data_IF_596039872923
#
_entry.id   IF_596039872923
#
_cell.length_a   1.000
_cell.length_b   1.000
_cell.length_c   1.000
_cell.angle_alpha   90.00
_cell.angle_beta   90.00
_cell.angle_gamma   90.00
#
_symmetry.space_group_name_H-M   'P 1'
#
loop_
_entity.id
_entity.type
_entity.pdbx_description
1 polymer ?
#
# COMPACT_ATOMS: atom_id res chain seq x y z
N UNK A 1 1.05 7.15 16.49
CA UNK A 1 1.37 6.69 15.14
C UNK A 1 1.60 7.91 14.25
N UNK A 2 2.92 8.16 13.79
CA UNK A 2 3.60 9.48 12.85
C UNK A 2 2.57 9.33 11.42
N UNK A 3 1.26 9.42 11.16
CA UNK A 3 0.52 9.48 10.17
C UNK A 3 -0.78 9.98 10.46
N UNK A 4 -1.04 11.02 10.17
CA UNK A 4 -2.39 11.55 10.25
C UNK A 4 -3.52 11.45 8.58
N UNK A 5 -4.29 11.73 9.13
CA UNK A 5 -5.57 11.60 7.76
C UNK A 5 -5.00 12.84 6.69
N UNK A 6 -4.50 14.24 7.19
CA UNK A 6 -4.13 15.06 6.34
C UNK A 6 -2.55 14.86 5.21
N UNK A 7 -1.58 13.91 6.03
CA UNK A 7 -0.17 13.45 5.26
C UNK A 7 -0.30 13.07 3.83
N UNK A 8 0.14 13.21 3.45
CA UNK A 8 0.97 12.55 1.76
C UNK A 8 1.75 11.04 2.39
N UNK A 9 1.65 9.75 2.77
CA UNK A 9 2.13 8.69 2.66
C UNK A 9 2.91 8.34 1.33
N UNK A 10 4.20 8.21 1.45
CA UNK A 10 4.91 7.89 -0.11
C UNK A 10 5.83 6.68 0.90
N UNK A 11 5.19 5.22 0.11
CA UNK A 11 5.25 3.64 0.41
C UNK A 11 6.74 3.41 -0.47
N UNK A 12 7.71 2.82 0.09
CA UNK A 12 8.35 1.51 -0.78
C UNK A 12 8.79 0.59 -0.19
N UNK A 13 9.61 -0.23 -1.10
CA UNK A 13 10.10 -1.56 -0.29
C UNK A 13 11.42 -1.63 -1.15
N UNK A 14 12.01 -2.92 -0.63
CA UNK A 14 13.58 -2.96 -0.90
C UNK A 14 13.77 -4.29 -1.91
N UNK A 15 12.44 -4.91 -2.32
CA UNK A 15 12.21 -6.01 -3.31
C UNK A 15 13.17 -5.76 -4.35
N UNK A 16 13.91 -7.21 -4.83
CA UNK A 16 15.15 -6.99 -6.16
C UNK A 16 14.08 -6.37 -7.16
N UNK A 17 12.63 -7.03 -7.10
CA UNK A 17 12.12 -6.40 -8.81
C UNK A 17 11.31 -4.57 -8.53
N UNK A 18 11.66 -4.20 -7.31
CA UNK A 18 11.32 -3.07 -7.17
C UNK A 18 9.77 -2.38 -6.60
N UNK A 19 8.80 -3.51 -6.52
CA UNK A 19 7.91 -3.53 -6.03
C UNK A 19 7.07 -4.87 -5.58
N UNK A 20 7.13 -5.35 -3.97
CA UNK A 20 6.33 -5.91 -3.67
C UNK A 20 5.03 -5.50 -2.24
N UNK A 21 5.60 -5.75 -1.26
CA UNK A 21 5.06 -5.35 -0.31
C UNK A 21 4.58 -3.69 -0.01
N UNK A 22 4.81 -3.01 -1.00
CA UNK A 22 4.30 -2.01 -1.15
C UNK A 22 3.24 -1.07 -1.65
N UNK A 23 2.85 -2.25 -2.46
CA UNK A 23 1.61 -2.28 -3.47
C UNK A 23 0.44 -2.31 -2.41
N UNK A 24 0.73 -3.33 -1.61
CA UNK A 24 -0.32 -4.15 -0.38
C UNK A 24 -0.95 -3.15 0.73
N UNK A 25 0.51 -2.49 1.30
CA UNK A 25 -0.02 -1.16 2.05
C UNK A 25 -0.41 -0.22 1.28
N UNK A 26 -0.16 0.27 -0.05
CA UNK A 26 -0.53 1.83 -0.58
C UNK A 26 -2.36 1.20 -0.71
N UNK A 27 -2.41 -0.05 -1.10
CA UNK A 27 -4.23 -0.74 -1.26
C UNK A 27 -4.93 -0.46 -0.17
N UNK A 28 -3.77 -0.56 1.16
CA UNK A 28 -4.57 -0.70 2.96
C UNK A 28 -4.29 0.53 3.19
N UNK A 29 -3.93 1.92 3.04
CA UNK A 29 -4.45 2.89 3.49
C UNK A 29 -5.85 3.30 2.50
N UNK A 30 -5.92 3.01 0.96
CA UNK A 30 -6.96 3.52 0.60
C UNK A 30 -8.15 2.55 0.59
N UNK A 31 -7.94 1.54 1.03
CA UNK A 31 -9.14 0.74 2.31
C UNK A 31 -9.61 1.18 3.58
N UNK A 32 -9.05 1.88 3.93
CA UNK A 32 -9.11 2.74 4.97
C UNK A 32 -9.33 3.65 5.03
N UNK A 33 -9.29 4.42 3.70
CA UNK A 33 -9.89 5.93 3.47
C UNK A 33 -9.04 7.04 3.56
N UNK A 34 -7.66 6.01 3.49
CA UNK A 34 -6.70 7.50 2.70
C UNK A 34 -6.21 7.74 1.87
N UNK A 35 -6.87 8.14 1.13
CA UNK A 35 -6.27 8.62 -1.03
C UNK A 35 -5.20 9.01 -0.97
N UNK A 36 -3.91 10.15 -0.10
CA UNK A 36 -3.43 10.80 0.14
C UNK A 36 -1.96 9.64 0.18
N UNK A 37 -2.01 8.75 -0.98
CA UNK A 37 -0.97 7.85 -0.68
C UNK A 37 -0.44 7.38 -2.30
N UNK A 38 0.88 7.17 -2.14
CA UNK A 38 2.05 6.79 -3.39
C UNK A 38 2.96 6.34 -3.14
N UNK A 39 3.34 5.35 -4.67
CA UNK A 39 4.24 4.19 -4.05
C UNK A 39 5.65 4.86 -4.79
N UNK A 40 6.73 4.31 -4.30
CA UNK A 40 7.74 5.35 -5.11
C UNK A 40 8.33 4.56 -6.13
N UNK A 41 7.88 4.59 -7.62
CA UNK A 41 8.70 4.09 -8.53
C UNK A 41 9.71 3.45 -8.76
N UNK A 42 10.03 2.33 -8.66
CA UNK A 42 11.51 0.69 -8.71
C UNK A 42 11.77 1.14 -7.40
N UNK A 43 10.79 1.37 -6.09
CA UNK A 43 11.30 1.30 -5.25
C UNK A 43 13.00 1.41 -4.29
N UNK A 44 13.05 1.31 -3.06
CA UNK A 44 14.51 1.46 -2.81
C UNK A 44 15.88 1.27 -3.41
N UNK A 45 15.50 0.40 -4.46
CA UNK A 45 16.19 -0.43 -5.09
C UNK A 45 17.04 0.67 -6.41
N UNK A 46 16.02 1.00 -7.25
CA UNK A 46 16.18 2.10 -7.75
C UNK A 46 16.63 3.61 -7.71
N UNK A 47 16.20 3.90 -6.22
CA UNK A 47 16.70 5.34 -5.24
C UNK A 47 17.96 5.13 -5.11
N UNK A 48 18.66 3.93 -4.89
CA UNK A 48 20.45 3.69 -4.55
C UNK A 48 20.89 3.53 -6.10
N UNK A 49 20.12 3.20 -6.84
CA UNK A 49 20.60 3.11 -8.32
C UNK A 49 21.34 4.49 -8.45
N UNK A 50 20.34 5.67 -8.49
CA UNK A 50 20.32 6.98 -8.90
C UNK A 50 21.35 7.77 -7.58
N UNK A 51 21.79 7.13 -7.06
CA UNK A 51 22.75 7.51 -6.18
C UNK A 51 22.23 8.69 -4.77
N UNK A 52 20.90 8.38 -5.08
CA UNK A 52 19.82 9.68 -3.79
C UNK A 52 20.17 8.62 -2.72
N UNK A 53 20.27 10.16 -1.74
CA UNK A 53 20.75 10.13 0.11
C UNK A 53 19.96 9.05 0.31
N UNK A 54 20.41 8.66 1.41
CA UNK A 54 20.10 7.51 2.57
C UNK A 54 20.79 7.54 3.62
N UNK A 55 19.84 7.29 5.18
CA UNK A 55 20.39 7.09 6.21
C UNK A 55 20.54 6.05 6.43
N UNK A 56 21.48 5.48 7.54
CA UNK A 56 21.49 4.21 8.46
C UNK A 56 21.39 4.58 10.00
N UNK A 57 20.83 3.63 10.64
CA UNK A 57 20.90 3.93 11.96
C UNK A 57 19.35 3.45 12.47
N UNK A 58 19.37 3.96 13.45
CA UNK A 58 17.74 3.75 14.11
C UNK A 58 17.07 4.85 13.65
N UNK A 59 15.52 4.43 13.00
CA UNK A 59 15.13 5.55 13.08
C UNK A 59 14.62 6.90 13.70
N UNK A 60 14.23 7.67 13.69
CA UNK A 60 13.36 8.83 14.75
C UNK A 60 11.91 8.68 14.59
N UNK A 61 11.75 8.21 15.84
CA UNK A 61 10.21 8.22 15.95
C UNK A 61 9.25 9.23 16.05
N UNK A 62 9.00 9.07 15.10
CA UNK A 62 8.06 10.51 14.65
C UNK A 62 7.06 10.65 15.96
N UNK A 63 6.58 11.99 15.83
CA UNK A 63 5.35 12.37 17.04
C UNK A 63 4.17 11.81 16.56
N UNK A 64 3.36 11.52 17.44
CA UNK A 64 2.16 10.62 17.70
C UNK A 64 0.97 11.84 17.36
N UNK A 65 -0.06 11.62 15.79
CA UNK A 65 -1.05 11.84 15.28
C UNK A 65 -2.19 11.77 15.27
N UNK A 66 -3.35 11.95 15.32
CA UNK A 66 -4.65 10.98 15.38
C UNK A 66 -4.69 10.53 13.65
N UNK A 67 -5.12 9.17 13.49
CA UNK A 67 -5.49 8.87 12.23
C UNK A 67 -6.77 7.92 12.63
N UNK A 68 -7.68 8.81 12.05
CA UNK A 68 -9.30 8.06 11.69
C UNK A 68 -9.60 7.02 10.68
N UNK A 69 -9.75 5.91 10.97
CA UNK A 69 -9.73 4.91 9.69
C UNK A 69 -10.87 4.79 8.96
N UNK A 70 -11.43 4.86 7.58
CA UNK A 70 -13.01 4.75 7.48
C UNK A 70 -12.84 3.54 6.51
N UNK A 71 -13.41 1.98 6.61
CA UNK A 71 -12.83 1.18 6.24
C UNK A 71 -13.98 1.23 4.78
N UNK A 72 -13.38 1.02 3.63
CA UNK A 72 -13.92 0.75 2.28
C UNK A 72 -14.33 -0.65 2.06
N UNK A 73 -15.22 -1.33 2.32
CA UNK A 73 -16.01 -2.83 1.45
C UNK A 73 -15.98 -2.57 0.34
N UNK A 74 -16.16 -1.81 -0.70
CA UNK A 74 -16.09 -1.80 -2.01
C UNK A 74 -15.06 -2.18 -2.63
N UNK A 75 -13.68 -1.80 -1.98
CA UNK A 75 -12.22 -2.47 -1.87
C UNK A 75 -12.22 -4.15 -2.16
N UNK A 76 -13.08 -4.63 -1.04
CA UNK A 76 -12.38 -6.03 -0.81
C UNK A 76 -13.25 -6.78 -1.32
N UNK A 77 -13.25 -8.16 -1.62
CA UNK A 77 -14.27 -9.01 -1.82
C UNK A 77 -14.23 -10.06 -0.75
N UNK A 78 -14.97 -10.14 0.15
CA UNK A 78 -15.02 -11.96 0.97
C UNK A 78 -15.06 -13.30 0.28
N UNK A 79 -14.61 -14.24 1.02
CA UNK A 79 -15.05 -15.59 0.01
C UNK A 79 -16.64 -16.10 -0.29
N UNK A 80 -17.58 -15.10 0.23
CA UNK A 80 -18.56 -15.63 0.11
C UNK A 80 -19.17 -14.86 -1.33
N UNK A 81 -18.58 -13.87 -1.28
CA UNK A 81 -19.00 -12.95 -2.63
C UNK A 81 -17.95 -13.54 -3.52
N UNK A 82 -16.96 -13.95 -3.73
CA UNK A 82 -16.06 -14.92 -4.67
C UNK A 82 -17.05 -15.82 -4.99
N UNK A 83 -17.60 -16.63 -4.00
CA UNK A 83 -18.11 -17.94 -4.33
C UNK A 83 -19.44 -17.74 -5.20
N UNK A 84 -20.35 -16.42 -4.66
CA UNK A 84 -21.65 -16.00 -5.57
C UNK A 84 -20.94 -15.41 -7.12
N UNK A 85 -19.56 -14.65 -7.26
CA UNK A 85 -19.15 -14.67 -8.62
C UNK A 85 -18.90 -15.46 -9.50
N UNK A 86 -18.56 -17.15 -8.90
CA UNK A 86 -18.23 -17.99 -9.64
C UNK A 86 -19.53 -18.37 -10.66
N UNK A 87 -20.74 -18.30 -9.84
CA UNK A 87 -22.25 -18.81 -10.54
C UNK A 87 -22.42 -17.31 -11.52
N UNK A 88 -22.53 -15.91 -11.00
CA UNK A 88 -23.08 -14.91 -11.70
C UNK A 88 -21.63 -14.11 -12.47
N UNK A 89 -21.22 -14.32 -12.80
CA UNK A 89 -19.94 -14.09 -13.61
C UNK A 89 -20.10 -12.29 -13.67
N UNK A 90 -20.52 -11.52 -12.93
CA UNK A 90 -20.70 -10.10 -12.51
C UNK A 90 -19.45 -9.87 -12.98
N UNK A 91 -18.35 -10.13 -12.24
CA UNK A 91 -16.63 -9.40 -11.61
C UNK A 91 -15.48 -10.47 -12.43
N UNK A 92 -14.28 -9.67 -13.34
CA UNK A 92 -13.56 -10.52 -13.56
C UNK A 92 -12.62 -11.24 -12.34
N UNK A 93 -12.23 -11.99 -11.85
CA UNK A 93 -11.00 -12.55 -10.91
C UNK A 93 -9.84 -12.92 -12.04
N UNK A 94 -9.02 -11.74 -11.39
CA UNK A 94 -7.13 -12.00 -11.91
C UNK A 94 -6.53 -12.58 -10.97
N UNK A 95 -5.62 -13.51 -10.71
CA UNK A 95 -4.80 -13.75 -10.06
C UNK A 95 -3.46 -13.43 -10.29
N UNK A 96 -3.11 -12.59 -9.50
CA UNK A 96 -1.47 -12.11 -9.77
C UNK A 96 -0.25 -13.67 -9.06
N UNK A 97 0.44 -14.34 -10.01
CA UNK A 97 1.56 -14.79 -9.65
C UNK A 97 2.59 -13.69 -9.67
N UNK A 98 3.17 -13.54 -8.55
CA UNK A 98 4.67 -13.42 -8.45
C UNK A 98 5.43 -14.34 -8.22
#
# INVERSE_FOLDING_TARGET
>A
MGVGNGDHVVVYDGHSEGLMASARVWWMFRLFGHERVSVLDGGLRRWKFHWFPTVSGEPHTPEATNFTAFFNPHLLRTYQQMLHNHTSRHEQVVYTCT
#
